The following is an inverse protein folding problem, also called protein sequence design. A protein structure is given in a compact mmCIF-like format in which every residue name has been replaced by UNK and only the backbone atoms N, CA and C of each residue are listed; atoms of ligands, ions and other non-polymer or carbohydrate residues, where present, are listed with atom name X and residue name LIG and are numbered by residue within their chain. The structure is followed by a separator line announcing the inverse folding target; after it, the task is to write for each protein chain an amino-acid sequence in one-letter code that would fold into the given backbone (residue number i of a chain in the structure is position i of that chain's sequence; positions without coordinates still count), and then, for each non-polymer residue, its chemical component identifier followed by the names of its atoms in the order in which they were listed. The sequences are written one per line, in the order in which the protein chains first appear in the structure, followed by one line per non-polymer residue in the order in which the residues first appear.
data_IF_359725333366
#
_entry.id   IF_359725333366
#
_cell.length_a   1.000
_cell.length_b   1.000
_cell.length_c   1.000
_cell.angle_alpha   90.00
_cell.angle_beta   90.00
_cell.angle_gamma   90.00
#
_symmetry.space_group_name_H-M   'P 1'
#
loop_
_entity.id
_entity.type
_entity.pdbx_description
1 polymer ?
#
# COMPACT_ATOMS: atom_id res chain seq x y z
N UNK A 1 -0.46 -10.91 -7.27
CA UNK A 1 0.82 -9.98 -6.75
C UNK A 1 1.09 -9.17 -8.08
N UNK A 2 1.45 -8.06 -7.65
CA UNK A 2 2.35 -7.30 -9.34
C UNK A 2 3.26 -6.30 -8.55
N UNK A 3 3.86 -5.98 -9.65
CA UNK A 3 4.99 -4.93 -9.47
C UNK A 3 4.93 -3.49 -10.76
N UNK A 4 4.77 -2.71 -10.23
CA UNK A 4 4.04 -1.86 -10.82
C UNK A 4 5.54 -0.44 -11.50
N UNK A 5 5.44 -0.35 -12.92
CA UNK A 5 6.66 0.04 -13.91
C UNK A 5 5.91 1.02 -14.64
N UNK A 6 5.07 1.49 -14.96
CA UNK A 6 4.66 2.32 -15.86
C UNK A 6 4.79 3.83 -15.30
N UNK A 7 5.49 4.61 -15.86
CA UNK A 7 5.84 6.08 -15.48
C UNK A 7 4.86 7.36 -16.54
N UNK A 8 4.03 7.65 -15.66
CA UNK A 8 2.95 8.61 -16.36
C UNK A 8 3.53 9.84 -16.61
N UNK A 9 3.21 10.18 -18.00
CA UNK A 9 3.67 11.25 -18.82
C UNK A 9 2.95 13.05 -17.66
N UNK A 10 2.34 12.35 -17.17
CA UNK A 10 1.70 13.67 -15.90
C UNK A 10 2.82 14.17 -15.56
N UNK A 11 3.52 12.97 -14.45
CA UNK A 11 4.05 12.89 -13.31
C UNK A 11 4.96 14.18 -13.34
N UNK A 12 4.71 15.10 -12.38
CA UNK A 12 6.28 16.50 -12.26
C UNK A 12 7.48 16.62 -11.63
N UNK A 13 7.42 14.89 -11.46
CA UNK A 13 8.72 14.93 -10.52
C UNK A 13 9.72 14.74 -11.88
N UNK A 14 11.21 14.79 -11.25
CA UNK A 14 12.39 14.71 -12.19
C UNK A 14 12.30 13.04 -12.97
N UNK A 15 12.65 12.40 -14.16
CA UNK A 15 12.64 11.58 -14.16
C UNK A 15 13.69 10.42 -13.31
N UNK A 16 14.61 10.79 -12.82
CA UNK A 16 15.57 9.83 -11.72
C UNK A 16 14.62 9.28 -10.91
N UNK A 17 13.50 9.69 -10.08
CA UNK A 17 12.79 9.42 -8.97
C UNK A 17 11.86 7.94 -9.76
N UNK A 18 11.88 7.68 -11.00
CA UNK A 18 11.11 6.76 -11.28
C UNK A 18 9.49 6.42 -11.18
N UNK A 19 8.90 5.34 -10.38
CA UNK A 19 7.74 5.75 -10.22
C UNK A 19 7.43 5.71 -9.18
N UNK A 20 6.67 7.07 -8.72
CA UNK A 20 6.28 7.65 -7.21
C UNK A 20 5.27 6.75 -7.16
N UNK A 21 5.42 6.29 -5.71
CA UNK A 21 3.78 5.83 -4.88
C UNK A 21 2.90 6.89 -4.91
N UNK A 22 1.54 5.87 -5.19
CA UNK A 22 0.60 6.53 -5.48
C UNK A 22 0.19 6.45 -6.68
N UNK A 23 1.18 6.87 -7.64
CA UNK A 23 1.13 7.01 -9.28
C UNK A 23 -0.01 5.97 -10.65
N UNK A 24 0.39 4.87 -9.54
CA UNK A 24 -0.84 3.43 -10.15
C UNK A 24 -1.93 3.80 -10.07
N UNK A 25 -2.37 4.94 -9.16
CA UNK A 25 -4.07 4.92 -8.52
C UNK A 25 -4.51 5.99 -10.10
N UNK A 26 -3.83 6.64 -10.04
CA UNK A 26 -4.56 7.51 -11.62
C UNK A 26 -5.16 6.45 -12.41
N UNK A 27 -3.92 5.41 -12.90
CA UNK A 27 -4.49 4.25 -14.07
C UNK A 27 -5.98 3.45 -13.44
N UNK A 28 -5.67 3.19 -12.46
CA UNK A 28 -6.72 2.48 -11.49
C UNK A 28 -7.88 3.21 -11.44
N UNK A 29 -7.97 4.29 -11.85
CA UNK A 29 -9.36 5.16 -11.72
C UNK A 29 -9.98 5.83 -12.98
N UNK A 30 -9.12 5.24 -14.20
CA UNK A 30 -9.23 6.05 -15.20
C UNK A 30 -8.68 7.09 -15.75
N UNK A 31 -7.81 8.07 -15.05
CA UNK A 31 -7.60 9.23 -15.44
C UNK A 31 -7.39 9.95 -16.67
N UNK A 32 -6.35 8.68 -17.66
CA UNK A 32 -5.57 9.17 -18.93
C UNK A 32 -7.22 8.95 -19.43
N UNK A 33 -8.38 8.45 -19.35
CA UNK A 33 -9.48 8.58 -19.94
C UNK A 33 -10.46 9.42 -19.77
N UNK A 34 -10.35 10.35 -18.80
CA UNK A 34 -11.10 11.13 -17.94
C UNK A 34 -10.40 12.83 -17.95
N UNK A 35 -9.35 12.65 -17.90
CA UNK A 35 -8.52 13.71 -18.13
C UNK A 35 -7.28 13.91 -18.55
N UNK A 36 -7.29 13.73 -20.71
CA UNK A 36 -6.56 13.09 -21.15
C UNK A 36 -5.41 14.84 -21.16
N UNK A 37 -6.17 15.85 -21.32
CA UNK A 37 -5.14 16.54 -21.17
C UNK A 37 -3.52 17.09 -20.18
N UNK A 38 -4.16 15.95 -19.45
CA UNK A 38 -3.24 16.28 -18.35
C UNK A 38 -1.99 15.42 -18.79
N UNK A 39 -1.60 14.88 -19.75
CA UNK A 39 -0.98 13.78 -20.51
C UNK A 39 -0.01 13.99 -21.55
N UNK A 40 1.13 13.61 -21.72
CA UNK A 40 1.63 14.38 -23.07
C UNK A 40 1.07 13.63 -23.97
N UNK A 41 0.54 14.35 -25.58
CA UNK A 41 -0.09 13.63 -26.58
C UNK A 41 0.51 12.94 -27.43
N UNK A 42 2.27 12.65 -27.30
CA UNK A 42 2.73 11.64 -28.06
C UNK A 42 2.67 10.31 -27.21
N UNK A 43 2.32 10.15 -25.86
CA UNK A 43 2.16 8.84 -25.46
C UNK A 43 0.64 8.87 -25.06
N UNK A 44 -0.49 9.85 -24.88
CA UNK A 44 -1.66 9.90 -24.57
C UNK A 44 -2.34 8.70 -24.74
N UNK A 45 -1.99 7.53 -25.93
CA UNK A 45 -2.72 6.82 -26.71
C UNK A 45 -2.59 4.86 -25.69
N UNK A 46 -0.71 5.55 -25.55
CA UNK A 46 -0.29 4.17 -24.63
C UNK A 46 -1.11 4.12 -22.94
N UNK A 47 -0.79 5.22 -22.56
CA UNK A 47 -1.51 5.79 -21.08
C UNK A 47 -3.08 5.45 -20.72
N UNK A 48 -3.86 5.72 -22.19
CA UNK A 48 -5.35 5.46 -22.34
C UNK A 48 -5.49 3.76 -22.46
N UNK A 49 -4.51 3.20 -23.02
CA UNK A 49 -4.67 1.48 -23.46
C UNK A 49 -3.99 0.73 -21.98
N UNK A 50 -3.17 1.62 -20.97
CA UNK A 50 -2.95 0.85 -20.58
C UNK A 50 -3.68 1.19 -19.04
N UNK A 51 -4.51 2.32 -18.68
CA UNK A 51 -5.23 2.67 -18.15
C UNK A 51 -6.78 1.59 -18.22
N UNK A 52 -7.41 1.50 -19.20
CA UNK A 52 -8.28 0.50 -19.74
C UNK A 52 -8.10 -1.30 -19.40
N UNK A 53 -5.95 -1.49 -19.82
CA UNK A 53 -6.14 -2.49 -19.07
C UNK A 53 -5.70 -3.02 -17.62
N UNK A 54 -5.62 -1.82 -17.39
CA UNK A 54 -5.30 -1.75 -15.30
C UNK A 54 -6.83 -1.90 -14.93
N UNK A 55 -7.71 -1.07 -15.41
CA UNK A 55 -8.98 -1.17 -14.76
C UNK A 55 -10.27 -2.66 -15.78
N UNK A 56 -9.67 -3.13 -16.64
CA UNK A 56 -10.31 -4.74 -17.34
C UNK A 56 -9.90 -5.94 -16.13
N UNK A 57 -8.46 -5.79 -15.56
CA UNK A 57 -7.51 -6.21 -14.82
C UNK A 57 -8.48 -6.55 -12.93
N UNK A 58 -9.03 -5.40 -12.81
CA UNK A 58 -9.51 -5.12 -11.81
C UNK A 58 -10.76 -5.62 -11.75
N UNK A 59 -11.91 -5.29 -12.90
CA UNK A 59 -12.90 -5.57 -12.71
C UNK A 59 -13.37 -7.01 -12.93
N UNK A 60 -12.26 -7.78 -13.57
CA UNK A 60 -12.26 -9.11 -14.00
C UNK A 60 -11.90 -10.33 -12.52
N UNK A 61 -10.64 -9.27 -11.82
CA UNK A 61 -10.86 -9.63 -10.16
C UNK A 61 -12.06 -9.51 -9.32
N UNK A 62 -12.66 -8.73 -9.87
CA UNK A 62 -13.78 -8.34 -8.47
C UNK A 62 -14.97 -8.97 -9.16
N UNK A 63 -14.87 -9.42 -10.11
CA UNK A 63 -16.09 -10.18 -11.10
C UNK A 63 -15.71 -12.29 -10.88
N UNK A 64 -14.46 -12.48 -10.68
CA UNK A 64 -13.92 -14.01 -11.21
C UNK A 64 -12.97 -14.10 -9.83
N UNK A 65 -12.16 -13.40 -8.91
CA UNK A 65 -11.33 -13.35 -8.28
C UNK A 65 -10.27 -13.97 -9.44
N UNK A 66 -9.86 -13.73 -10.36
CA UNK A 66 -8.54 -14.08 -11.24
C UNK A 66 -8.19 -12.53 -12.31
N UNK A 67 -8.09 -12.09 -11.94
CA UNK A 67 -7.66 -11.00 -12.52
C UNK A 67 -7.51 -11.43 -14.24
N UNK A 68 -6.53 -12.43 -14.56
CA UNK A 68 -6.09 -12.58 -16.23
C UNK A 68 -5.64 -14.13 -16.11
N UNK A 69 -5.73 -15.03 -17.11
CA UNK A 69 -5.32 -16.39 -16.95
C UNK A 69 -3.10 -16.45 -16.98
N UNK A 70 -2.63 -15.48 -17.57
CA UNK A 70 -1.74 -14.83 -17.76
C UNK A 70 -1.16 -14.36 -16.13
N UNK A 71 -1.99 -14.30 -14.85
CA UNK A 71 -1.14 -13.26 -13.52
C UNK A 71 -1.22 -14.62 -12.92
N UNK A 72 -0.13 -15.16 -12.85
CA UNK A 72 0.38 -16.36 -11.86
C UNK A 72 -0.36 -15.95 -10.08
N UNK A 73 -1.40 -16.91 -9.58
CA UNK A 73 -1.42 -16.80 -8.28
C UNK A 73 -0.21 -16.89 -7.41
N UNK A 74 -0.27 -15.53 -6.71
CA UNK A 74 1.52 -15.74 -5.65
C UNK A 74 1.29 -16.93 -4.61
N UNK A 75 2.31 -17.23 -4.03
CA UNK A 75 2.75 -18.31 -3.17
C UNK A 75 4.10 -17.84 -2.84
N UNK A 76 4.11 -18.32 -1.55
CA UNK A 76 4.94 -18.13 -1.03
C UNK A 76 6.60 -19.05 -1.34
N UNK A 77 6.80 -20.31 -2.37
CA UNK A 77 7.56 -20.93 -2.90
C UNK A 77 7.91 -20.33 -3.91
N UNK A 78 7.24 -19.84 -4.87
CA UNK A 78 7.81 -19.21 -6.52
C UNK A 78 7.99 -17.81 -6.44
N UNK A 79 6.53 -17.55 -5.35
CA UNK A 79 7.05 -15.76 -5.13
C UNK A 79 7.35 -15.24 -6.97
N UNK A 80 5.96 -15.58 -7.72
CA UNK A 80 5.74 -14.68 -8.65
C UNK A 80 5.10 -13.79 -8.46
N UNK A 81 5.21 -12.61 -9.72
CA UNK A 81 4.55 -11.75 -9.49
C UNK A 81 4.36 -11.02 -11.44
N UNK A 82 3.48 -10.43 -11.59
CA UNK A 82 2.93 -9.89 -12.87
C UNK A 82 3.53 -8.23 -13.15
N UNK A 83 4.35 -7.79 -14.33
CA UNK A 83 4.68 -6.75 -14.30
C UNK A 83 3.82 -6.01 -14.86
N UNK A 84 3.34 -4.84 -14.03
CA UNK A 84 2.89 -3.88 -14.79
C UNK A 84 3.56 -3.12 -15.92
N UNK A 85 3.24 -2.36 -16.99
CA UNK A 85 4.35 -1.40 -17.28
C UNK A 85 3.51 -1.16 -18.78
N UNK A 86 4.54 -0.27 -19.70
CA UNK A 86 4.10 -0.04 -20.90
C UNK A 86 4.03 -1.34 -21.80
N UNK A 87 5.13 -1.92 -21.71
CA UNK A 87 5.06 -3.44 -22.33
C UNK A 87 3.88 -4.00 -21.89
N UNK A 88 3.06 -4.14 -20.56
CA UNK A 88 1.92 -5.03 -20.67
C UNK A 88 0.34 -4.22 -22.11
N UNK A 89 1.02 -2.70 -22.55
CA UNK A 89 -0.04 -2.59 -23.59
C UNK A 89 0.27 -3.07 -24.96
N UNK A 90 1.33 -3.81 -24.75
CA UNK A 90 1.69 -4.07 -26.50
C UNK A 90 1.67 -5.98 -26.23
N UNK A 91 0.52 -6.14 -24.88
CA UNK A 91 0.02 -8.00 -24.96
C UNK A 91 1.30 -8.72 -24.33
N UNK A 92 2.65 -8.03 -24.10
CA UNK A 92 3.77 -8.75 -23.13
C UNK A 92 3.91 -8.97 -21.69
N UNK A 93 3.71 -10.05 -21.37
CA UNK A 93 3.30 -10.59 -19.58
C UNK A 93 4.49 -11.08 -19.21
N UNK A 94 5.49 -9.88 -18.48
CA UNK A 94 6.62 -10.16 -17.94
C UNK A 94 6.36 -10.83 -16.79
N UNK A 95 6.75 -11.79 -16.44
CA UNK A 95 6.69 -12.29 -14.70
C UNK A 95 8.10 -12.10 -14.00
N UNK A 96 8.01 -11.63 -13.04
CA UNK A 96 8.83 -11.38 -12.22
C UNK A 96 9.17 -11.94 -11.15
N UNK A 97 9.86 -12.62 -10.66
CA UNK A 97 10.31 -13.67 -9.34
C UNK A 97 11.00 -13.22 -8.41
N UNK A 98 10.41 -13.25 -7.03
CA UNK A 98 11.26 -12.66 -5.60
C UNK A 98 11.43 -11.38 -6.27
N UNK A 99 10.67 -10.43 -5.82
CA UNK A 99 10.79 -9.21 -5.98
C UNK A 99 11.47 -8.52 -4.84
N UNK A 100 12.21 -8.23 -5.09
CA UNK A 100 13.25 -7.51 -4.02
C UNK A 100 13.61 -8.32 -3.29
N UNK A 101 13.88 -9.50 -3.26
CA UNK A 101 13.93 -10.62 -2.38
C UNK A 101 15.36 -10.68 -1.31
N UNK A 102 16.35 -9.83 -2.22
CA UNK A 102 17.84 -10.04 -1.56
C UNK A 102 17.43 -8.74 -0.57
N UNK A 103 16.70 -7.34 -0.54
CA UNK A 103 16.83 -6.64 -0.03
C UNK A 103 16.02 -6.68 1.36
N UNK A 104 14.47 -8.14 0.96
CA UNK A 104 14.09 -8.10 2.09
C UNK A 104 14.73 -8.63 2.99
N UNK A 105 15.58 -9.56 2.56
CA UNK A 105 16.46 -10.68 3.19
C UNK A 105 17.42 -9.88 3.93
N UNK A 106 18.03 -9.03 3.65
CA UNK A 106 18.83 -7.99 4.11
C UNK A 106 18.20 -7.17 5.02
N UNK A 107 16.90 -6.80 4.89
CA UNK A 107 16.32 -6.00 6.26
C UNK A 107 15.83 -6.65 7.36
N UNK A 108 15.57 -8.38 7.13
CA UNK A 108 15.44 -9.04 8.01
C UNK A 108 16.41 -9.47 9.26
N UNK A 109 17.30 -9.70 8.65
CA UNK A 109 18.53 -9.88 8.91
C UNK A 109 19.15 -8.57 10.20
N UNK A 110 18.96 -7.41 9.47
CA UNK A 110 18.70 -6.40 10.26
C UNK A 110 18.52 -5.97 11.76
N UNK A 111 16.83 -6.38 11.27
CA UNK A 111 15.35 -6.39 12.32
C UNK A 111 16.32 -7.12 13.57
N UNK A 112 16.61 -8.77 12.94
CA UNK A 112 16.85 -9.81 13.99
C UNK A 112 18.33 -9.05 14.68
N UNK A 113 19.20 -8.37 14.44
CA UNK A 113 20.35 -8.29 15.15
C UNK A 113 20.13 -6.88 15.75
N UNK A 114 19.15 -5.75 15.25
CA UNK A 114 19.04 -4.85 16.11
C UNK A 114 17.60 -5.09 17.18
N UNK A 115 17.56 -6.66 17.67
CA UNK A 115 16.51 -6.85 18.70
C UNK A 115 14.60 -6.28 17.91
N UNK A 116 14.68 -5.91 17.17
CA UNK A 116 13.38 -5.62 16.60
C UNK A 116 12.20 -7.05 16.59
N UNK A 117 13.06 -8.10 16.52
CA UNK A 117 12.10 -9.50 16.86
C UNK A 117 11.03 -9.60 17.38
N UNK A 118 9.61 -8.98 17.32
CA UNK A 118 8.91 -8.75 17.72
C UNK A 118 9.15 -10.54 18.57
N UNK A 119 8.03 -10.68 19.72
CA UNK A 119 8.34 -11.86 20.79
C UNK A 119 7.59 -13.05 20.28
N UNK A 120 7.22 -13.15 19.20
CA UNK A 120 6.35 -14.45 18.30
C UNK A 120 7.72 -15.45 18.17
N UNK A 121 8.82 -15.32 18.18
CA UNK A 121 9.96 -16.18 18.45
C UNK A 121 10.41 -16.63 19.42
N UNK A 122 10.38 -16.00 20.65
CA UNK A 122 10.35 -16.33 21.81
C UNK A 122 9.08 -17.80 22.85
N UNK A 123 7.87 -17.54 21.80
CA UNK A 123 6.73 -18.41 22.02
C UNK A 123 7.02 -19.58 21.39
N UNK A 124 7.98 -19.94 20.66
CA UNK A 124 8.52 -21.12 19.79
C UNK A 124 9.12 -21.85 20.86
N UNK A 125 10.08 -21.81 22.09
CA UNK A 125 10.79 -22.32 22.62
C UNK A 125 9.83 -22.77 23.80
N UNK A 126 8.79 -22.10 24.18
CA UNK A 126 8.02 -22.84 25.27
C UNK A 126 7.38 -23.81 25.17
N UNK A 127 7.72 -25.13 26.02
CA UNK A 127 7.04 -27.08 25.66
C UNK A 127 6.16 -27.04 26.15
N UNK A 128 5.11 -27.42 25.82
CA UNK A 128 3.63 -27.54 25.28
C UNK A 128 3.18 -28.15 27.03
N UNK A 129 3.48 -27.66 27.97
CA UNK A 129 3.23 -28.10 29.15
C UNK A 129 2.81 -26.49 30.49
N UNK A 130 1.84 -25.77 30.02
CA UNK A 130 0.99 -25.62 30.78
C UNK A 130 -0.45 -25.04 30.37
N UNK A 131 -1.34 -25.66 29.80
CA UNK A 131 -2.86 -25.32 29.80
C UNK A 131 -3.18 -26.06 31.64
N UNK A 132 -2.83 -24.68 32.33
CA UNK A 132 -3.27 -24.80 34.08
C UNK A 132 -4.53 -23.88 33.53
N UNK A 133 -5.95 -24.43 34.24
CA UNK A 133 -6.96 -23.81 34.01
C UNK A 133 -6.67 -23.05 35.39
N UNK A 134 -6.73 -21.34 35.41
CA UNK A 134 -7.26 -21.08 36.60
C UNK A 134 -8.02 -20.05 36.04
N UNK A 135 -9.78 -20.44 36.48
CA UNK A 135 -10.95 -19.74 36.94
C UNK A 135 -10.21 -18.24 37.80
N UNK A 136 -10.92 -17.37 37.51
CA UNK A 136 -10.62 -16.05 38.03
C UNK A 136 -11.35 -14.85 37.53
N UNK A 137 -12.63 -14.71 38.34
CA UNK A 137 -13.27 -14.21 38.88
C UNK A 137 -13.04 -12.71 38.16
N UNK A 138 -14.36 -12.03 37.60
CA UNK A 138 -14.75 -10.53 36.96
C UNK A 138 -14.99 -9.56 38.44
N UNK A 139 -13.73 -8.58 37.91
CA UNK A 139 -13.92 -7.66 39.21
C UNK A 139 -13.93 -6.49 38.09
N UNK A 140 -15.39 -5.72 38.22
CA UNK A 140 -15.72 -5.03 38.10
C UNK A 140 -15.24 -3.90 39.35
N UNK A 141 -15.06 -2.47 38.41
CA UNK A 141 -14.33 -1.29 39.08
C UNK A 141 -14.55 -0.21 38.73
N UNK A 142 -15.78 0.26 39.31
CA UNK A 142 -16.48 1.36 39.07
C UNK A 142 -15.33 2.57 40.06
N UNK A 143 -14.31 3.58 39.27
CA UNK A 143 -14.49 4.67 40.10
C UNK A 143 -14.74 6.21 39.49
N UNK A 144 -15.30 7.09 39.86
CA UNK A 144 -15.73 8.01 39.27
C UNK A 144 -14.59 9.08 39.97
N UNK A 145 -13.88 10.04 39.49
CA UNK A 145 -12.97 10.54 39.97
C UNK A 145 -13.44 11.97 38.84
N UNK A 146 -13.13 13.38 39.64
CA UNK A 146 -13.65 14.82 38.27
C UNK A 146 -12.64 15.04 37.84
N UNK A 147 -12.87 15.90 36.44
CA UNK A 147 -12.49 16.81 36.10
C UNK A 147 -12.47 18.25 36.65
N UNK A 148 -11.26 18.84 36.65
CA UNK A 148 -11.73 20.20 37.06
C UNK A 148 -11.56 20.76 35.76
N UNK A 149 -12.66 21.81 35.75
CA UNK A 149 -13.12 22.80 34.50
C UNK A 149 -12.38 23.93 34.69
N UNK A 150 -11.53 24.40 34.16
CA UNK A 150 -11.24 25.72 33.65
C UNK A 150 -11.63 26.66 33.15
N UNK A 151 -12.91 27.14 33.50
CA UNK A 151 -13.40 28.27 32.15
C UNK A 151 -13.36 29.98 32.97
N UNK A 152 -13.58 30.60 32.67
CA UNK A 152 -13.85 31.91 32.80
C UNK A 152 -12.53 32.65 32.70
N UNK A 153 -12.12 34.26 32.12
CA UNK A 153 -13.12 35.31 31.43
C UNK A 153 -12.93 35.58 30.61
N UNK A 154 -13.54 36.53 29.68
CA UNK A 154 -13.44 37.24 28.55
C UNK A 154 -12.91 38.63 28.75
N UNK A 155 -11.90 39.53 27.88
CA UNK A 155 -12.25 41.04 27.57
C UNK A 155 -11.44 41.19 26.09
N UNK A 156 -12.76 41.43 25.36
CA UNK A 156 -12.67 42.56 24.38
C UNK A 156 -11.55 43.45 24.30
N UNK A 157 -11.48 43.58 23.09
CA UNK A 157 -11.16 44.93 22.21
C UNK A 157 -10.22 45.10 21.32
N UNK A 158 -11.42 45.11 19.99
CA UNK A 158 -10.78 45.71 19.13
C UNK A 158 -9.53 45.91 18.13
N UNK A 159 -8.87 45.78 16.93
CA UNK A 159 -8.55 47.02 15.73
C UNK A 159 -8.24 45.73 14.73
N UNK A 160 -8.79 45.57 13.81
CA UNK A 160 -9.07 46.41 12.19
C UNK A 160 -7.90 47.27 11.86
N UNK A 161 -7.56 46.79 11.13
CA UNK A 161 -6.97 47.16 9.48
C UNK A 161 -5.42 47.91 9.30
N UNK A 162 -4.72 48.06 8.13
CA UNK A 162 -4.20 48.27 7.71
C UNK A 162 -2.13 47.38 8.01
N UNK A 163 -1.49 47.20 7.10
CA UNK A 163 -1.46 47.37 5.60
C UNK A 163 -0.81 46.80 4.83
#
# INVERSE_FOLDING_TARGET
MYYFTMRSTANPWPKWMGVMHGYEIEYAFGQPLTRPSLYDKNYLDTEQRFSQYILQLWSDFSTTGSPAPYWPKYNRIERKALVLGEESTRGEHRIMVDVHGSYCRLIDEGKTVAGQVTECRARRTQPVAAVASSSGTSVISSSTAGIPMLTFVVAVGRYLVLS
#
